data_IF_443254952948
#
_entry.id   IF_443254952948
#
_cell.length_a   1.000
_cell.length_b   1.000
_cell.length_c   1.000
_cell.angle_alpha   90.00
_cell.angle_beta   90.00
_cell.angle_gamma   90.00
#
_symmetry.space_group_name_H-M   'P 1'
#
loop_
_entity.id
_entity.type
_entity.pdbx_description
1 polymer ?
#
# COMPACT_ATOMS: atom_id res chain seq x y z
N UNK A 1 -4.14 -31.63 20.83
CA UNK A 1 -4.36 -32.36 19.18
C UNK A 1 -4.34 -31.08 18.26
N UNK A 2 -3.98 -30.64 17.42
CA UNK A 2 -4.15 -29.72 16.53
C UNK A 2 -4.74 -30.13 15.31
N UNK A 3 -6.05 -30.48 15.03
CA UNK A 3 -6.97 -30.48 13.50
C UNK A 3 -7.60 -28.95 12.92
N UNK A 4 -6.70 -27.92 12.21
CA UNK A 4 -7.74 -26.77 11.86
C UNK A 4 -8.22 -28.19 10.26
N UNK A 5 -9.25 -27.99 10.38
CA UNK A 5 -10.24 -28.43 9.59
C UNK A 5 -10.09 -28.00 8.14
N UNK A 6 -9.24 -28.39 7.17
CA UNK A 6 -9.21 -28.51 5.54
C UNK A 6 -10.35 -28.01 5.13
N UNK A 7 -10.89 -27.57 4.66
CA UNK A 7 -11.95 -27.09 2.70
C UNK A 7 -13.13 -27.44 4.12
N UNK A 8 -13.61 -26.00 3.97
CA UNK A 8 -15.28 -25.72 3.84
C UNK A 8 -15.19 -24.39 2.81
N UNK A 9 -14.72 -24.43 1.87
CA UNK A 9 -14.98 -23.43 0.29
C UNK A 9 -15.48 -24.87 -0.72
N UNK A 10 -17.13 -24.20 -0.92
CA UNK A 10 -17.75 -24.70 -2.15
C UNK A 10 -16.82 -24.76 -3.58
N UNK A 11 -16.75 -25.69 -4.12
CA UNK A 11 -16.47 -25.94 -5.66
C UNK A 11 -16.48 -24.40 -6.27
N UNK A 12 -17.63 -23.56 -6.10
CA UNK A 12 -18.23 -22.39 -6.97
C UNK A 12 -17.20 -21.33 -6.14
N UNK A 13 -17.36 -21.40 -5.20
CA UNK A 13 -16.44 -20.54 -4.26
C UNK A 13 -15.31 -20.43 -4.52
N UNK A 14 -14.66 -21.28 -4.53
CA UNK A 14 -13.01 -21.84 -4.94
C UNK A 14 -12.73 -21.68 -6.43
N UNK A 15 -14.03 -21.77 -7.49
CA UNK A 15 -13.44 -21.33 -8.53
C UNK A 15 -13.67 -19.89 -8.78
N UNK A 16 -14.80 -18.94 -7.76
CA UNK A 16 -14.90 -17.51 -8.48
C UNK A 16 -13.93 -16.73 -7.93
N UNK A 17 -13.46 -17.33 -6.50
CA UNK A 17 -12.00 -16.68 -5.94
C UNK A 17 -10.97 -17.02 -7.29
N UNK A 18 -10.79 -17.99 -7.47
CA UNK A 18 -9.86 -18.11 -8.64
C UNK A 18 -9.51 -17.44 -9.91
N UNK A 19 -10.85 -17.11 -10.42
CA UNK A 19 -11.33 -16.47 -11.20
C UNK A 19 -11.03 -14.88 -11.59
N UNK A 20 -11.63 -14.50 -10.15
CA UNK A 20 -11.26 -13.11 -9.90
C UNK A 20 -9.60 -12.58 -9.20
N UNK A 21 -9.17 -13.98 -9.37
CA UNK A 21 -7.67 -13.87 -9.23
C UNK A 21 -6.46 -13.58 -10.00
N UNK A 22 -7.21 -14.32 -11.27
CA UNK A 22 -6.82 -14.20 -12.29
C UNK A 22 -6.89 -12.62 -12.99
N UNK A 23 -7.90 -12.66 -13.26
CA UNK A 23 -8.58 -11.13 -13.54
C UNK A 23 -7.68 -9.90 -12.84
N UNK A 24 -7.53 -10.39 -11.31
CA UNK A 24 -7.14 -9.42 -10.56
C UNK A 24 -5.50 -9.51 -10.63
N UNK A 25 -5.09 -10.25 -10.92
CA UNK A 25 -3.41 -10.05 -11.57
C UNK A 25 -3.13 -9.54 -13.05
N UNK A 26 -3.93 -10.02 -13.85
CA UNK A 26 -4.05 -9.44 -15.28
C UNK A 26 -4.10 -7.88 -15.11
N UNK A 27 -5.16 -7.24 -14.27
CA UNK A 27 -5.01 -6.08 -14.02
C UNK A 27 -4.19 -4.99 -13.02
N UNK A 28 -3.51 -5.50 -12.04
CA UNK A 28 -2.15 -5.25 -11.93
C UNK A 28 -1.26 -5.20 -12.80
N UNK A 29 -0.60 -5.70 -13.91
CA UNK A 29 0.18 -6.36 -14.31
C UNK A 29 -0.27 -4.81 -15.37
N UNK A 30 -1.37 -4.84 -16.20
CA UNK A 30 -2.20 -3.78 -16.68
C UNK A 30 -1.61 -2.23 -16.28
N UNK A 31 -2.62 -2.21 -14.74
CA UNK A 31 -1.75 -0.58 -14.25
C UNK A 31 -0.30 -0.29 -13.85
N UNK A 32 0.38 -1.46 -13.71
CA UNK A 32 1.87 -1.11 -13.79
C UNK A 32 2.65 -0.86 -15.03
N UNK A 33 2.30 -1.45 -16.23
CA UNK A 33 2.16 -0.83 -17.64
C UNK A 33 2.19 0.41 -18.12
N UNK A 34 0.83 0.86 -18.04
CA UNK A 34 -0.05 1.81 -18.37
C UNK A 34 1.02 3.30 -17.52
N UNK A 35 0.42 2.90 -15.86
CA UNK A 35 1.69 3.52 -15.01
C UNK A 35 3.26 3.90 -15.55
N UNK A 36 3.77 2.79 -15.93
CA UNK A 36 4.97 2.95 -16.59
C UNK A 36 5.57 4.09 -17.89
N UNK A 37 3.95 3.66 -19.04
CA UNK A 37 4.49 4.18 -19.95
C UNK A 37 4.20 5.39 -20.16
N UNK A 38 3.12 6.05 -18.87
CA UNK A 38 2.61 7.41 -18.75
C UNK A 38 4.00 8.21 -18.18
N UNK A 39 4.88 7.65 -17.38
CA UNK A 39 6.53 8.06 -16.74
C UNK A 39 7.26 8.16 -17.88
N UNK A 40 7.19 7.02 -19.11
CA UNK A 40 8.24 6.72 -20.14
C UNK A 40 7.99 8.17 -20.91
N UNK A 41 6.85 8.21 -21.16
CA UNK A 41 6.79 9.40 -21.93
C UNK A 41 6.59 10.87 -21.21
N UNK A 42 6.13 10.96 -20.38
CA UNK A 42 6.35 12.34 -19.28
C UNK A 42 7.54 12.77 -18.57
N UNK A 43 8.05 12.33 -17.78
CA UNK A 43 9.20 11.92 -17.25
C UNK A 43 10.05 12.64 -17.93
N UNK A 44 10.65 14.01 -17.68
CA UNK A 44 11.75 14.62 -17.71
C UNK A 44 13.27 14.41 -16.47
N UNK A 45 14.64 14.54 -16.85
CA UNK A 45 15.48 14.15 -16.17
C UNK A 45 14.87 15.29 -14.97
N UNK A 46 15.29 15.26 -13.83
CA UNK A 46 15.71 15.68 -12.29
C UNK A 46 13.34 16.31 -11.80
N UNK A 47 12.94 15.92 -12.47
CA UNK A 47 10.86 15.38 -12.15
C UNK A 47 11.19 14.80 -10.36
N UNK A 48 10.66 15.34 -9.59
CA UNK A 48 10.16 14.30 -8.43
C UNK A 48 9.07 13.53 -8.50
N UNK A 49 9.13 12.11 -8.52
CA UNK A 49 8.09 11.49 -8.81
C UNK A 49 7.32 10.74 -8.01
N UNK A 50 6.08 11.01 -7.63
CA UNK A 50 5.21 10.78 -6.41
C UNK A 50 4.46 9.62 -6.85
N UNK A 51 4.02 8.59 -5.93
CA UNK A 51 3.25 7.49 -6.05
C UNK A 51 2.36 7.15 -5.15
N UNK A 52 1.23 7.41 -5.87
CA UNK A 52 0.46 7.14 -4.89
C UNK A 52 -1.06 5.71 -4.85
N UNK A 53 -1.34 5.06 -3.96
CA UNK A 53 -2.43 4.24 -3.73
C UNK A 53 -2.83 3.75 -2.57
N UNK A 54 -4.40 3.14 -3.22
CA UNK A 54 -4.79 2.52 -1.97
C UNK A 54 -5.22 1.06 -2.01
N UNK A 55 -5.15 0.26 -1.35
CA UNK A 55 -5.32 -1.53 -1.33
C UNK A 55 -4.60 -2.22 -2.27
N UNK A 56 -5.17 -2.30 -3.47
CA UNK A 56 -4.27 -2.90 -4.77
C UNK A 56 -3.51 -1.87 -5.07
N UNK A 57 -4.59 -0.81 -5.52
CA UNK A 57 -3.43 0.58 -6.16
C UNK A 57 -2.11 1.08 -5.55
N UNK A 58 -2.12 0.57 -4.07
CA UNK A 58 -0.87 0.50 -3.30
C UNK A 58 0.35 -0.41 -3.70
N UNK A 59 -0.32 -1.84 -3.64
CA UNK A 59 0.50 -3.02 -4.38
C UNK A 59 1.21 -2.75 -5.60
N UNK A 60 0.56 -1.77 -6.68
CA UNK A 60 0.92 -1.36 -8.04
C UNK A 60 1.79 0.30 -8.19
N UNK A 61 1.72 0.78 -7.05
CA UNK A 61 2.71 2.10 -7.02
C UNK A 61 4.09 1.25 -6.21
N UNK A 62 3.96 0.36 -5.58
CA UNK A 62 5.08 -0.01 -4.99
C UNK A 62 5.88 -1.21 -5.86
N UNK A 63 4.81 -1.95 -6.42
CA UNK A 63 5.55 -2.44 -7.83
C UNK A 63 6.24 -1.73 -8.82
N UNK A 64 5.46 -0.91 -9.47
CA UNK A 64 6.23 0.24 -10.20
C UNK A 64 7.18 0.78 -9.78
N UNK A 65 7.61 1.38 -8.65
CA UNK A 65 9.02 1.54 -7.87
C UNK A 65 9.93 0.36 -7.58
N UNK A 66 9.37 -0.65 -7.63
CA UNK A 66 9.94 -2.26 -7.87
C UNK A 66 10.58 -1.93 -9.03
N UNK A 67 9.74 -1.93 -10.24
CA UNK A 67 10.11 -1.82 -11.89
C UNK A 67 11.55 -1.09 -12.44
N UNK A 68 10.97 0.64 -11.77
CA UNK A 68 11.53 1.48 -12.01
C UNK A 68 13.35 1.20 -11.41
N UNK A 69 13.27 0.83 -10.45
CA UNK A 69 14.72 0.34 -9.50
C UNK A 69 15.36 -0.56 -10.23
N UNK A 70 14.71 -1.80 -10.31
CA UNK A 70 15.41 -3.12 -10.96
C UNK A 70 15.89 -2.91 -13.07
N UNK A 71 14.66 -2.03 -13.64
CA UNK A 71 14.85 -1.86 -14.91
C UNK A 71 15.31 -0.81 -15.64
N UNK A 72 15.06 -0.01 -14.87
CA UNK A 72 14.99 1.82 -15.07
C UNK A 72 14.14 2.21 -15.74
N UNK A 73 13.89 3.57 -16.08
CA UNK A 73 12.95 4.10 -16.85
C UNK A 73 13.17 3.93 -18.74
N UNK A 74 12.68 3.00 -19.66
CA UNK A 74 12.77 2.94 -21.06
C UNK A 74 12.61 5.04 -21.68
N UNK A 75 13.15 4.72 -22.64
CA UNK A 75 13.34 6.24 -23.05
C UNK A 75 12.14 5.82 -24.27
N UNK A 76 11.98 7.25 -24.31
CA UNK A 76 10.53 7.67 -24.87
C UNK A 76 10.39 7.23 -26.17
N UNK A 77 9.38 6.12 -26.45
CA UNK A 77 9.07 5.74 -28.06
C UNK A 77 9.41 4.08 -27.78
N UNK A 78 9.57 3.32 -26.63
CA UNK A 78 10.12 2.30 -26.66
C UNK A 78 9.17 1.52 -26.16
N UNK A 79 7.84 1.57 -26.48
CA UNK A 79 6.87 1.31 -25.90
C UNK A 79 6.25 -0.32 -26.25
N UNK A 80 7.02 -0.90 -27.16
CA UNK A 80 7.31 -2.35 -27.55
C UNK A 80 8.02 -3.00 -26.35
N UNK A 81 9.09 -2.55 -25.70
CA UNK A 81 9.70 -2.64 -24.71
C UNK A 81 9.29 -2.97 -23.21
N UNK A 82 7.89 -2.41 -23.07
CA UNK A 82 7.55 -2.04 -21.81
C UNK A 82 6.68 -3.96 -20.94
N UNK A 83 6.57 -4.97 -22.17
CA UNK A 83 6.24 -5.88 -21.47
C UNK A 83 7.10 -7.03 -21.31
N UNK A 84 8.51 -6.17 -22.02
CA UNK A 84 9.62 -7.52 -22.02
C UNK A 84 10.24 -6.66 -20.31
N UNK A 85 10.42 -5.16 -20.46
CA UNK A 85 10.81 -4.60 -18.91
C UNK A 85 9.62 -5.15 -17.12
N UNK A 86 8.27 -5.35 -17.43
CA UNK A 86 7.68 -6.09 -17.07
C UNK A 86 7.89 -7.43 -16.47
N UNK A 87 8.03 -8.03 -17.65
CA UNK A 87 8.51 -9.67 -17.52
C UNK A 87 9.74 -9.92 -16.88
N UNK A 88 11.17 -8.76 -17.14
CA UNK A 88 12.51 -8.60 -16.35
C UNK A 88 11.82 -8.55 -14.80
N UNK A 89 11.23 -7.36 -14.72
CA UNK A 89 10.88 -7.00 -13.24
C UNK A 89 10.20 -8.55 -12.06
N UNK A 90 9.92 -9.36 -13.34
CA UNK A 90 8.76 -9.97 -12.32
C UNK A 90 9.71 -11.62 -11.92
N UNK A 91 10.25 -11.64 -13.19
CA UNK A 91 11.19 -13.20 -13.74
C UNK A 91 12.82 -13.14 -13.98
N UNK A 92 13.41 -11.98 -14.07
CA UNK A 92 14.53 -12.00 -14.65
C UNK A 92 15.37 -12.01 -13.47
N UNK A 93 16.97 -12.24 -13.54
CA UNK A 93 18.16 -12.19 -13.04
C UNK A 93 18.51 -10.85 -12.96
N UNK A 94 19.39 -10.72 -11.70
CA UNK A 94 19.81 -9.20 -11.31
C UNK A 94 20.79 -8.60 -11.82
N UNK A 95 21.62 -9.89 -12.62
CA UNK A 95 22.70 -9.44 -13.47
C UNK A 95 21.66 -8.82 -15.10
N UNK A 96 21.08 -9.84 -15.52
CA UNK A 96 20.33 -9.19 -16.96
C UNK A 96 19.76 -8.10 -17.06
N UNK A 97 18.76 -7.90 -15.47
CA UNK A 97 17.93 -6.80 -15.20
C UNK A 97 18.82 -5.62 -15.22
N UNK A 98 19.88 -5.66 -14.99
CA UNK A 98 20.82 -4.26 -14.47
C UNK A 98 22.02 -3.91 -16.05
N UNK A 99 22.34 -5.12 -17.11
CA UNK A 99 22.35 -5.05 -18.42
C UNK A 99 21.51 -4.60 -19.03
N UNK A 100 20.16 -4.61 -19.06
CA UNK A 100 18.85 -4.32 -19.42
C UNK A 100 18.85 -2.45 -19.03
N UNK A 101 18.68 -2.10 -17.58
CA UNK A 101 18.86 -1.00 -17.10
C UNK A 101 19.79 0.01 -18.11
N UNK A 102 21.48 -0.30 -18.18
CA UNK A 102 22.23 -0.34 -18.77
C UNK A 102 22.09 0.50 -19.73
N UNK A 103 21.05 -0.56 -20.85
CA UNK A 103 21.37 -0.41 -22.28
C UNK A 103 20.13 0.56 -22.78
N UNK A 104 18.73 0.35 -22.02
CA UNK A 104 17.57 0.48 -22.88
C UNK A 104 16.51 1.61 -21.64
N UNK A 105 17.39 2.16 -20.73
CA UNK A 105 16.74 2.83 -19.60
C UNK A 105 17.71 4.39 -19.19
N UNK A 106 16.43 5.24 -18.71
CA UNK A 106 17.28 6.33 -18.23
C UNK A 106 16.92 5.95 -16.92
N UNK A 107 17.50 6.85 -15.72
CA UNK A 107 17.31 7.17 -14.73
C UNK A 107 15.99 7.61 -13.86
N UNK A 108 15.58 7.31 -13.22
CA UNK A 108 13.97 7.61 -13.03
C UNK A 108 13.82 7.03 -11.36
N UNK A 109 13.92 7.63 -10.55
CA UNK A 109 13.88 7.09 -8.77
C UNK A 109 12.58 7.90 -8.16
N UNK A 110 11.99 7.29 -7.79
CA UNK A 110 10.80 7.41 -7.33
C UNK A 110 11.22 8.30 -5.87
N UNK A 111 10.68 9.51 -5.82
CA UNK A 111 11.23 10.38 -4.64
C UNK A 111 10.01 9.74 -3.30
N UNK A 112 8.48 9.66 -3.51
CA UNK A 112 7.91 9.49 -2.69
C UNK A 112 6.85 8.35 -3.09
N UNK A 113 6.24 7.48 -1.98
CA UNK A 113 5.28 6.39 -2.09
C UNK A 113 4.59 6.88 -0.48
N UNK A 114 3.25 7.06 -1.43
CA UNK A 114 2.28 7.23 -0.07
C UNK A 114 1.54 6.37 -0.27
N UNK A 115 1.24 5.53 0.42
CA UNK A 115 -0.18 4.28 0.27
C UNK A 115 -0.91 3.95 1.54
N UNK A 116 -2.10 3.79 1.33
CA UNK A 116 -3.14 3.34 2.18
C UNK A 116 -3.45 1.82 2.13
N UNK A 117 -3.32 1.19 3.41
CA UNK A 117 -3.93 -0.02 3.40
C UNK A 117 -3.46 -1.02 2.59
N UNK A 118 -2.33 -0.86 1.82
CA UNK A 118 -1.56 -1.99 1.37
C UNK A 118 -1.93 -3.80 1.86
N UNK A 119 -3.19 -4.62 0.91
CA UNK A 119 -3.20 -5.77 1.06
C UNK A 119 -2.42 -6.52 0.09
N UNK A 120 -2.10 -7.81 0.95
CA UNK A 120 -1.41 -8.99 0.29
C UNK A 120 -2.89 -9.52 -0.42
N UNK A 121 -2.54 -9.48 -2.28
CA UNK A 121 -3.27 -10.68 -2.81
C UNK A 121 -3.15 -12.27 -2.26
N UNK A 122 -3.79 -12.22 -0.92
CA UNK A 122 -3.96 -13.65 -0.68
C UNK A 122 -4.72 -14.73 -1.24
N UNK A 123 -4.01 -15.44 -1.87
CA UNK A 123 -4.28 -17.12 -2.99
C UNK A 123 -3.64 -16.34 -4.43
N UNK A 124 -3.50 -15.59 -5.22
CA UNK A 124 -3.86 -15.20 -6.52
C UNK A 124 -2.14 -14.87 -7.25
N UNK A 125 -1.21 -14.89 -6.54
CA UNK A 125 -0.22 -14.38 -7.22
C UNK A 125 1.03 -15.64 -6.45
N UNK A 126 1.81 -16.49 -6.48
CA UNK A 126 2.40 -17.28 -5.65
C UNK A 126 3.81 -16.04 -5.25
N UNK A 127 4.01 -16.10 -3.83
CA UNK A 127 5.20 -15.44 -3.14
C UNK A 127 6.02 -14.69 -4.05
N UNK A 128 6.53 -15.02 -5.39
CA UNK A 128 8.10 -14.70 -6.20
C UNK A 128 7.43 -13.88 -7.33
N UNK A 129 6.39 -14.01 -7.48
CA UNK A 129 5.99 -13.24 -9.22
C UNK A 129 6.23 -11.55 -9.39
N UNK A 130 6.22 -11.18 -8.14
CA UNK A 130 6.49 -9.72 -7.71
C UNK A 130 7.62 -9.56 -6.63
N UNK A 131 8.89 -9.80 -6.67
CA UNK A 131 9.50 -9.92 -5.56
C UNK A 131 9.73 -8.68 -4.87
N UNK A 132 9.16 -8.83 -3.74
CA UNK A 132 8.51 -8.58 -2.71
C UNK A 132 8.81 -6.54 -3.19
N UNK A 133 8.15 -5.95 -2.95
CA UNK A 133 8.21 -4.33 -2.43
C UNK A 133 8.97 -4.45 -1.25
N UNK A 134 9.86 -4.98 -0.68
CA UNK A 134 11.08 -4.35 0.26
C UNK A 134 10.92 -2.88 -0.37
N UNK A 135 11.73 -2.17 0.31
CA UNK A 135 12.20 -0.73 -0.30
C UNK A 135 13.61 -1.48 -0.74
N UNK A 136 13.46 -0.86 -2.35
CA UNK A 136 14.92 -0.93 -2.90
C UNK A 136 15.07 0.22 -2.20
N UNK A 137 16.81 -0.10 -2.37
CA UNK A 137 17.84 0.94 -1.94
C UNK A 137 17.48 2.85 -2.22
N UNK A 138 17.42 2.97 -3.74
CA UNK A 138 17.02 4.29 -3.94
C UNK A 138 15.72 4.58 -3.85
N UNK A 139 14.23 4.08 -3.22
CA UNK A 139 12.94 5.21 -2.12
C UNK A 139 13.87 5.12 -1.40
N UNK A 140 13.69 6.95 -1.50
CA UNK A 140 13.86 7.60 -0.68
C UNK A 140 12.82 7.51 0.84
N UNK A 141 11.59 8.03 0.57
CA UNK A 141 10.63 7.91 1.10
C UNK A 141 9.61 7.32 1.23
N UNK A 142 8.88 6.42 2.04
CA UNK A 142 7.78 5.58 1.85
C UNK A 142 6.71 5.54 3.10
N UNK A 143 6.03 6.47 2.82
CA UNK A 143 5.08 6.45 3.66
C UNK A 143 3.35 5.52 3.65
N UNK A 144 3.18 4.60 4.50
CA UNK A 144 1.82 4.01 4.86
C UNK A 144 0.94 4.24 5.70
N UNK A 145 -0.23 4.37 5.50
CA UNK A 145 -1.35 4.70 6.42
C UNK A 145 -2.15 3.18 6.42
N UNK A 146 -2.41 3.00 7.72
CA UNK A 146 -2.67 1.35 7.95
C UNK A 146 -3.81 1.12 8.86
N UNK A 147 -5.26 0.54 8.28
CA UNK A 147 -6.26 0.60 9.57
C UNK A 147 -5.96 -0.65 10.42
N UNK A 148 -6.71 -0.07 11.53
CA UNK A 148 -6.43 -0.41 12.88
C UNK A 148 -7.94 -2.03 12.98
N UNK A 149 -8.93 -1.59 12.51
CA UNK A 149 -10.31 -1.89 12.32
C UNK A 149 -10.56 -2.81 11.63
N UNK A 150 -9.46 -3.72 10.85
CA UNK A 150 -10.33 -4.25 9.22
C UNK A 150 -9.75 -5.65 9.64
N UNK A 151 -10.84 -6.22 9.99
CA UNK A 151 -11.09 -7.91 10.04
C UNK A 151 -10.67 -9.01 9.36
N UNK A 152 -11.11 -8.52 8.04
CA UNK A 152 -11.46 -9.89 6.84
C UNK A 152 -10.16 -10.43 6.93
N UNK A 153 -9.67 -11.90 6.89
CA UNK A 153 -9.00 -12.24 6.66
C UNK A 153 -7.83 -12.29 5.39
N UNK A 154 -9.03 -11.95 4.47
CA UNK A 154 -7.52 -11.48 2.87
C UNK A 154 -7.32 -10.51 3.02
N UNK A 155 -7.84 -9.43 3.45
CA UNK A 155 -7.31 -7.78 3.77
C UNK A 155 -5.92 -7.73 4.84
N UNK A 156 -5.11 -8.96 5.20
CA UNK A 156 -4.24 -8.76 5.79
C UNK A 156 -2.67 -7.47 4.96
N UNK A 157 -2.54 -6.55 6.48
CA UNK A 157 -1.81 -5.53 5.58
C UNK A 157 -0.15 -5.93 5.50
N UNK A 158 0.16 -5.29 4.31
CA UNK A 158 1.47 -5.62 3.73
C UNK A 158 2.51 -4.55 4.17
N UNK A 159 2.55 -5.12 5.25
CA UNK A 159 3.93 -4.02 5.89
C UNK A 159 5.28 -4.04 5.63
N UNK A 160 5.93 -2.65 5.17
CA UNK A 160 7.10 -2.81 5.16
C UNK A 160 7.90 -3.28 5.97
N UNK A 161 9.45 -3.92 5.94
CA UNK A 161 10.51 -4.30 6.49
C UNK A 161 11.18 -3.36 7.14
N UNK A 162 11.06 -2.85 8.34
CA UNK A 162 12.22 -1.65 8.59
C UNK A 162 13.36 -2.05 9.38
N UNK A 163 13.62 -3.69 9.63
CA UNK A 163 14.45 -4.23 9.80
C UNK A 163 15.50 -4.27 9.30
N UNK A 164 14.92 -4.33 7.38
CA UNK A 164 15.85 -4.82 6.41
C UNK A 164 17.50 -4.40 6.57
N UNK A 165 18.03 -5.51 6.37
CA UNK A 165 19.66 -5.03 6.22
C UNK A 165 20.11 -4.38 5.16
N UNK A 166 19.42 -4.38 4.12
CA UNK A 166 19.70 -3.64 2.68
C UNK A 166 19.05 -1.99 3.13
N UNK A 167 18.75 -1.55 4.02
CA UNK A 167 18.28 -0.39 4.03
C UNK A 167 19.53 0.74 4.48
N UNK A 168 19.31 1.45 3.02
CA UNK A 168 20.10 2.50 3.54
C UNK A 168 19.96 3.71 4.40
N UNK A 169 20.41 4.37 5.18
CA UNK A 169 20.48 5.19 6.23
C UNK A 169 19.53 6.65 5.83
N UNK A 170 19.60 6.67 4.44
CA UNK A 170 18.86 8.06 4.10
C UNK A 170 17.28 7.51 3.65
N UNK A 171 17.15 6.42 3.81
CA UNK A 171 15.72 5.93 3.53
C UNK A 171 14.61 6.44 5.33
N UNK A 172 13.66 6.70 4.65
CA UNK A 172 12.49 7.31 5.55
C UNK A 172 11.50 6.86 5.15
N UNK A 173 11.19 5.31 5.92
CA UNK A 173 10.00 4.88 6.36
C UNK A 173 9.06 5.31 7.01
N UNK A 174 7.59 5.40 7.43
CA UNK A 174 7.08 5.67 8.42
C UNK A 174 5.61 5.18 7.98
N UNK A 175 5.10 3.82 8.87
CA UNK A 175 3.90 3.01 8.67
C UNK A 175 3.21 3.92 10.22
N UNK A 176 1.65 4.14 10.00
CA UNK A 176 1.24 4.51 10.92
C UNK A 176 0.03 3.92 11.54
N UNK A 177 -0.71 3.59 12.09
CA UNK A 177 -2.20 3.16 12.30
C UNK A 177 -3.22 4.18 12.63
N UNK A 178 -4.20 3.98 11.85
CA UNK A 178 -5.37 4.67 12.09
C UNK A 178 -7.10 4.28 12.46
N UNK A 179 -7.60 4.50 12.75
CA UNK A 179 -9.19 3.82 13.44
C UNK A 179 -9.86 4.08 12.11
N UNK A 180 -10.40 2.68 12.14
CA UNK A 180 -11.28 2.90 10.65
C UNK A 180 -11.52 1.13 9.68
N UNK A 181 -11.75 0.86 9.16
CA UNK A 181 -12.03 -0.31 8.47
C UNK A 181 -11.16 -0.18 6.98
N UNK A 182 -10.10 -0.75 6.09
CA UNK A 182 -9.47 -0.77 5.21
C UNK A 182 -10.06 0.63 4.07
N UNK A 183 -11.62 1.01 4.06
CA UNK A 183 -12.44 1.87 3.14
C UNK A 183 -12.46 3.28 4.04
N UNK A 184 -12.62 3.38 5.68
CA UNK A 184 -12.35 4.31 6.30
C UNK A 184 -10.85 5.03 6.42
N UNK A 185 -10.13 4.31 5.86
CA UNK A 185 -8.84 4.82 5.91
C UNK A 185 -8.13 5.16 4.35
N UNK A 186 -8.79 4.56 3.29
CA UNK A 186 -8.04 4.28 1.96
C UNK A 186 -9.35 5.30 1.65
N UNK A 187 -10.39 5.64 1.85
CA UNK A 187 -11.91 6.19 1.11
C UNK A 187 -12.54 5.06 0.78
N UNK A 188 -14.02 5.95 0.14
CA UNK A 188 -14.98 4.95 -0.31
C UNK A 188 -15.76 5.30 -0.49
N UNK A 189 -15.97 5.34 1.07
CA UNK A 189 -17.42 5.38 1.54
C UNK A 189 -17.87 7.31 1.48
N UNK A 190 -19.27 7.26 1.67
CA UNK A 190 -20.27 8.56 1.46
C UNK A 190 -19.51 9.40 3.16
N UNK A 191 -19.74 8.83 4.43
CA UNK A 191 -18.85 9.31 5.21
C UNK A 191 -17.45 9.32 5.48
N UNK A 192 -16.74 10.65 5.09
CA UNK A 192 -15.54 10.62 5.07
C UNK A 192 -14.33 10.95 6.27
N UNK A 193 -15.31 11.57 6.95
CA UNK A 193 -14.15 11.97 8.33
C UNK A 193 -13.35 11.09 8.92
N UNK A 194 -13.23 10.11 8.59
CA UNK A 194 -11.72 9.25 8.76
C UNK A 194 -11.42 8.98 7.81
N UNK A 195 -11.00 8.47 6.54
CA UNK A 195 -10.45 8.66 5.57
C UNK A 195 -9.72 10.56 5.14
N UNK A 196 -10.59 11.30 5.94
CA UNK A 196 -10.29 12.98 5.81
C UNK A 196 -9.14 12.74 6.64
N UNK A 197 -8.99 11.79 7.69
CA UNK A 197 -7.55 12.01 8.68
C UNK A 197 -7.05 11.57 8.16
N UNK A 198 -6.87 10.20 7.47
CA UNK A 198 -5.84 9.53 6.63
C UNK A 198 -5.13 10.38 5.34
N UNK A 199 -6.20 11.42 4.84
CA UNK A 199 -6.19 11.79 3.54
C UNK A 199 -5.37 13.42 3.86
N UNK A 200 -5.20 13.86 4.71
CA UNK A 200 -5.17 15.03 5.36
C UNK A 200 -3.46 14.75 6.23
N UNK A 201 -3.26 13.37 6.88
CA UNK A 201 -2.22 13.30 7.28
C UNK A 201 -0.91 13.17 6.07
N UNK A 202 -1.45 12.29 5.09
CA UNK A 202 -0.51 11.86 3.81
C UNK A 202 -0.29 13.15 3.39
N UNK A 203 -1.56 13.92 2.41
CA UNK A 203 -0.93 15.40 2.21
C UNK A 203 0.44 16.12 3.26
N UNK A 204 -0.01 16.13 4.31
CA UNK A 204 1.14 16.60 5.21
C UNK A 204 2.40 15.80 4.69
N UNK A 205 2.60 14.76 5.21
CA UNK A 205 3.63 14.01 4.79
C UNK A 205 4.34 14.66 3.84
N UNK A 206 3.27 14.20 2.68
CA UNK A 206 3.72 14.64 0.77
C UNK A 206 4.54 16.11 1.11
N UNK A 207 4.07 16.81 1.31
CA UNK A 207 3.80 18.45 1.43
C UNK A 207 6.11 19.11 2.09
N UNK A 208 6.04 17.76 3.18
CA UNK A 208 6.78 18.31 3.79
C UNK A 208 8.25 17.24 3.05
N UNK A 209 7.96 16.54 2.34
CA UNK A 209 8.53 15.91 1.35
C UNK A 209 8.93 16.66 -0.58
N UNK A 210 8.39 17.67 -0.64
CA UNK A 210 8.20 18.74 -1.65
C UNK A 210 7.14 18.66 -2.88
N UNK A 211 6.48 18.17 -2.14
CA UNK A 211 4.68 18.00 -3.26
C UNK A 211 4.27 19.45 -2.54
N UNK A 212 3.46 20.40 -3.96
CA UNK A 212 2.95 21.05 -4.04
C UNK A 212 1.47 21.03 -4.23
N UNK A 213 0.66 21.63 -2.81
CA UNK A 213 -0.79 21.40 -3.54
C UNK A 213 -1.70 22.33 -3.42
N UNK A 214 -2.59 22.23 -4.04
CA UNK A 214 -3.84 22.97 -3.79
C UNK A 214 -4.49 23.57 -2.57
N UNK A 215 -4.17 24.88 -1.46
CA UNK A 215 -5.10 24.91 -0.15
C UNK A 215 -6.07 25.25 0.00
N UNK A 216 -6.51 25.71 -0.94
CA UNK A 216 -8.02 25.54 -1.09
C UNK A 216 -8.84 24.32 -1.46
N UNK A 217 -8.27 23.05 -2.02
CA UNK A 217 -8.66 22.05 -1.81
C UNK A 217 -8.39 21.17 -0.65
N UNK A 218 -7.19 21.47 -0.01
CA UNK A 218 -7.11 20.89 1.71
C UNK A 218 -7.83 21.61 3.24
N UNK A 219 -8.25 22.68 2.46
CA UNK A 219 -9.33 23.71 3.15
C UNK A 219 -10.35 22.77 3.52
N UNK A 220 -10.79 22.09 2.56
CA UNK A 220 -12.09 21.72 1.93
C UNK A 220 -12.31 20.39 2.70
N UNK A 221 -11.11 19.53 3.46
CA UNK A 221 -10.88 18.30 4.28
C UNK A 221 -11.13 18.75 5.44
N UNK A 222 -12.76 17.77 6.06
CA UNK A 222 -12.85 17.70 7.10
C UNK A 222 -12.58 16.30 8.13
N UNK A 223 -11.32 16.31 8.69
CA UNK A 223 -11.33 15.22 9.36
C UNK A 223 -12.20 15.09 10.56
N UNK A 224 -12.64 13.79 10.93
CA UNK A 224 -13.25 13.85 12.39
C UNK A 224 -12.77 12.56 12.98
N UNK A 225 -12.34 12.48 14.17
CA UNK A 225 -12.43 11.44 14.74
C UNK A 225 -13.54 10.79 15.42
N UNK A 226 -14.52 11.83 15.37
CA UNK A 226 -16.03 10.78 15.76
C UNK A 226 -16.57 10.15 14.68
N UNK A 227 -16.25 10.47 13.24
CA UNK A 227 -16.84 10.03 11.93
C UNK A 227 -17.29 8.11 12.40
N UNK A 228 -18.01 8.06 11.23
CA UNK A 228 -18.84 7.16 11.06
C UNK A 228 -17.64 5.65 11.01
N UNK A 229 -17.37 4.64 12.19
CA UNK A 229 -16.66 3.46 11.67
C UNK A 229 -17.76 2.30 10.61
N UNK A 230 -17.62 2.00 9.53
CA UNK A 230 -18.46 1.17 8.74
C UNK A 230 -18.23 -0.32 9.27
N UNK A 231 -18.85 -0.88 9.21
CA UNK A 231 -18.60 -2.40 9.21
C UNK A 231 -18.40 -3.02 7.97
N UNK A 232 -17.33 -3.65 7.70
CA UNK A 232 -16.99 -4.37 6.23
C UNK A 232 -16.97 -5.98 6.67
N UNK A 233 -17.37 -6.20 7.48
CA UNK A 233 -17.83 -7.81 8.35
C UNK A 233 -18.62 -8.13 7.66
N UNK A 234 -19.49 -8.30 6.48
CA UNK A 234 -20.81 -9.22 5.82
C UNK A 234 -20.55 -10.38 6.41
N UNK A 235 -22.02 -11.09 6.16
CA UNK A 235 -22.00 -12.99 6.59
C UNK A 235 -21.10 -13.80 5.94
N UNK A 236 -20.67 -13.52 5.08
CA UNK A 236 -19.86 -14.30 4.21
C UNK A 236 -18.08 -13.96 4.73
N UNK A 237 -18.09 -13.62 5.38
CA UNK A 237 -16.60 -13.68 6.51
C UNK A 237 -16.93 -14.54 7.26
N UNK A 238 -17.90 -14.99 7.66
CA UNK A 238 -17.76 -15.67 8.86
C UNK A 238 -17.45 -17.56 8.15
N UNK A 239 -17.42 -17.61 6.59
CA UNK A 239 -17.09 -18.09 6.16
C UNK A 239 -15.82 -18.15 5.60
N UNK A 240 -15.78 -17.35 5.19
CA UNK A 240 -14.00 -17.34 4.29
C UNK A 240 -12.58 -16.64 5.66
N UNK A 241 -13.14 -16.52 7.05
CA UNK A 241 -12.61 -16.06 8.14
C UNK A 241 -12.58 -14.50 8.16
N UNK A 242 -12.36 -14.53 9.34
CA UNK A 242 -11.81 -12.88 10.09
C UNK A 242 -10.74 -13.17 11.65
N UNK A 243 -9.69 -12.38 11.06
CA UNK A 243 -8.70 -12.05 11.96
C UNK A 243 -8.65 -10.31 12.51
N UNK A 244 -9.02 -10.08 13.87
CA UNK A 244 -7.93 -8.87 14.16
C UNK A 244 -6.62 -8.45 14.36
N UNK A 245 -6.44 -7.33 13.72
CA UNK A 245 -4.67 -7.04 13.20
C UNK A 245 -3.88 -6.86 13.97
N UNK A 246 -2.58 -7.36 14.50
CA UNK A 246 -2.07 -7.30 15.08
C UNK A 246 -0.86 -6.44 14.95
N UNK A 247 -0.89 -5.17 16.03
CA UNK A 247 -0.03 -4.19 16.06
C UNK A 247 0.61 -4.19 17.43
N UNK A 248 2.22 -3.89 16.87
CA UNK A 248 3.36 -4.32 17.23
C UNK A 248 3.79 -3.08 18.33
N UNK A 249 4.60 -3.74 19.63
CA UNK A 249 4.93 -2.68 20.29
C UNK A 249 5.99 -1.69 19.61
N UNK A 250 5.96 -0.31 19.67
CA UNK A 250 6.65 0.31 19.29
C UNK A 250 5.90 1.06 17.86
N UNK A 251 4.91 0.52 17.32
CA UNK A 251 4.49 1.10 16.14
C UNK A 251 4.10 2.51 16.01
N UNK A 252 3.75 3.01 15.25
CA UNK A 252 3.28 4.11 15.09
C UNK A 252 1.74 4.35 14.85
N UNK A 253 0.68 5.32 15.83
CA UNK A 253 -0.25 5.51 16.26
C UNK A 253 -0.33 7.24 16.07
N UNK A 254 -1.67 7.27 15.39
CA UNK A 254 -2.01 8.54 14.77
C UNK A 254 -2.83 8.96 16.20
N UNK A 255 -2.34 10.16 16.40
CA UNK A 255 -3.70 10.62 18.09
C UNK A 255 -4.78 10.81 17.83
N UNK A 256 -5.37 10.81 16.49
CA UNK A 256 -7.17 10.71 16.17
C UNK A 256 -7.59 9.51 16.74
N UNK A 257 -6.45 8.34 16.89
CA UNK A 257 -7.29 6.81 17.26
C UNK A 257 -7.57 7.05 18.77
N UNK A 258 -6.92 8.23 19.57
CA UNK A 258 -6.84 8.54 20.90
C UNK A 258 -8.00 9.07 21.43
N UNK A 259 -7.80 9.92 20.35
CA UNK A 259 -9.04 11.29 20.69
C UNK A 259 -10.42 10.39 20.10
N UNK A 260 -10.60 9.71 19.39
CA UNK A 260 -11.65 8.74 19.08
C UNK A 260 -12.25 7.72 20.30
N UNK A 261 -11.12 6.78 20.68
CA UNK A 261 -11.04 6.32 22.47
C UNK A 261 -11.83 7.34 23.22
N UNK A 262 -11.24 8.50 22.94
CA UNK A 262 -11.85 9.43 24.13
C UNK A 262 -13.12 9.90 23.53
N UNK A 263 -13.55 10.35 22.92
CA UNK A 263 -14.67 10.68 22.84
C UNK A 263 -15.97 9.75 21.91
N UNK A 264 -15.74 8.56 21.62
CA UNK A 264 -16.63 7.74 21.25
C UNK A 264 -16.38 6.84 21.93
N UNK A 265 -17.30 6.92 23.14
CA UNK A 265 -17.69 5.62 24.32
C UNK A 265 -17.68 4.62 23.64
N UNK A 266 -18.06 3.95 22.37
CA UNK A 266 -18.39 2.83 22.14
C UNK A 266 -17.07 1.86 21.50
N UNK A 267 -16.24 3.05 21.14
CA UNK A 267 -15.26 2.79 20.67
C UNK A 267 -13.71 2.04 21.38
N UNK A 268 -13.63 0.56 22.17
CA UNK A 268 -12.40 0.16 22.72
C UNK A 268 -11.69 -0.47 21.86
N UNK A 269 -10.84 -0.37 20.89
CA UNK A 269 -10.22 -1.69 20.25
C UNK A 269 -9.33 -2.49 21.28
N UNK A 270 -9.84 -3.83 21.03
CA UNK A 270 -8.98 -4.80 21.39
C UNK A 270 -7.10 -4.99 21.00
N UNK A 271 -6.69 -4.33 20.15
CA UNK A 271 -5.68 -4.47 19.32
C UNK A 271 -4.57 -3.15 19.36
N UNK A 272 -5.16 -2.11 19.89
CA UNK A 272 -4.27 -1.11 20.37
C UNK A 272 -3.14 -1.09 21.54
N UNK A 273 -2.36 -0.89 21.60
CA UNK A 273 -1.34 -1.40 22.65
C UNK A 273 -1.32 -0.15 23.62
N UNK A 274 -1.25 0.00 25.12
CA UNK A 274 -1.31 0.87 25.60
C UNK A 274 -0.98 2.43 25.41
N UNK A 275 -1.03 3.52 25.57
CA UNK A 275 -0.25 4.43 25.01
C UNK A 275 1.27 4.41 25.10
N UNK A 276 1.76 4.07 26.53
CA UNK A 276 3.43 4.11 26.80
C UNK A 276 4.09 2.85 26.02
N UNK A 277 3.15 1.98 24.89
CA UNK A 277 4.24 0.98 24.41
C UNK A 277 3.86 1.29 22.95
N UNK A 278 3.67 2.59 22.32
CA UNK A 278 3.71 3.32 21.08
C UNK A 278 4.39 4.18 20.71
N UNK A 279 4.39 5.09 19.34
CA UNK A 279 4.60 6.45 19.11
C UNK A 279 3.41 7.14 18.88
N UNK A 280 3.22 8.04 19.62
CA UNK A 280 1.95 8.39 19.51
C UNK A 280 2.66 9.79 18.19
N UNK A 281 1.91 9.84 17.18
CA UNK A 281 2.09 11.29 16.27
C UNK A 281 1.14 11.97 15.81
N UNK A 282 1.33 13.23 15.91
CA UNK A 282 0.04 13.74 14.74
C UNK A 282 0.05 14.48 13.97
#
# INVERSE_FOLDING_TARGET
>A
GTFSARGVLTKPLKLLTRLMGLAFGYGITRNIEDAYEYLMDKYEKDDYVYLFGFSRGAFTARALAGMLHKCGLLEKGSNNLISYATRMYRYGKHSTAKGFKKTFSRECRPHFIGVWDTVKSVGLIKRRKFPNAILNPDLNIGIHAISIDEKRSKFRPNLWDENSKNKDENQIIKQVWFAGVHSDIGGSYKEDGLSNITLSWMVYEACRHGLFVNKKEIEKIEPSPEGKLHNSLLPIWWILGWKIRKIKEGSLIHNSVYERIKKVIKYKPKNVPSKGKVTIIN
#
